data_IF_217787015240
#
_entry.id   IF_217787015240
#
_cell.length_a   1.000
_cell.length_b   1.000
_cell.length_c   1.000
_cell.angle_alpha   90.00
_cell.angle_beta   90.00
_cell.angle_gamma   90.00
#
_symmetry.space_group_name_H-M   'P 1'
#
loop_
_entity.id
_entity.type
_entity.pdbx_description
1 polymer ?
#
# COMPACT_ATOMS: atom_id res chain seq x y z
N UNK A 1 -28.28 -2.80 16.00
CA UNK A 1 -28.10 -1.28 16.37
C UNK A 1 -28.36 -0.08 15.34
N UNK A 2 -29.14 0.87 15.11
CA UNK A 2 -29.35 1.58 13.78
C UNK A 2 -28.20 1.91 13.48
N UNK A 3 -27.01 1.94 12.04
CA UNK A 3 -26.56 2.57 11.65
C UNK A 3 -25.86 3.75 11.98
N UNK A 4 -27.33 4.65 11.85
CA UNK A 4 -27.63 6.05 11.82
C UNK A 4 -27.67 6.63 13.20
N UNK A 5 -27.27 5.90 13.97
CA UNK A 5 -26.17 6.84 15.72
C UNK A 5 -25.31 6.97 15.54
N UNK A 6 -24.64 6.42 15.16
CA UNK A 6 -22.68 6.19 15.37
C UNK A 6 -22.34 7.50 14.77
N UNK A 7 -21.26 8.32 15.80
CA UNK A 7 -20.77 9.15 15.42
C UNK A 7 -19.55 8.95 13.74
N UNK A 8 -19.40 9.73 13.33
CA UNK A 8 -19.08 9.89 12.02
C UNK A 8 -17.70 9.05 11.72
N UNK A 9 -16.74 9.16 12.93
CA UNK A 9 -15.46 8.38 12.66
C UNK A 9 -15.59 7.06 12.91
N UNK A 10 -16.66 6.37 13.13
CA UNK A 10 -17.18 5.00 13.04
C UNK A 10 -17.80 4.51 12.21
N UNK A 11 -17.81 5.31 11.04
CA UNK A 11 -19.20 5.09 9.72
C UNK A 11 -18.35 3.74 9.11
N UNK A 12 -19.06 3.28 9.21
CA UNK A 12 -18.46 1.37 8.03
C UNK A 12 -18.34 2.27 7.02
N UNK A 13 -17.38 1.57 5.55
CA UNK A 13 -17.08 1.40 4.30
C UNK A 13 -17.65 0.84 4.12
N UNK A 14 -18.20 1.06 2.58
CA UNK A 14 -18.58 -0.44 2.14
C UNK A 14 -17.88 -1.27 1.72
N UNK A 15 -18.33 -2.46 1.04
CA UNK A 15 -16.72 -3.19 0.08
C UNK A 15 -16.88 -2.18 -0.93
N UNK A 16 -17.57 -1.44 -1.71
CA UNK A 16 -16.90 -0.97 -2.95
C UNK A 16 -16.21 0.20 -2.14
N UNK A 17 -16.61 0.82 -1.20
CA UNK A 17 -15.50 1.92 -0.51
C UNK A 17 -14.30 1.57 -0.33
N UNK A 18 -13.69 0.03 -0.10
CA UNK A 18 -12.52 -0.51 0.38
C UNK A 18 -12.24 -0.86 -1.17
N UNK A 19 -12.96 -1.44 -2.31
CA UNK A 19 -12.24 -1.61 -3.57
C UNK A 19 -11.98 -0.65 -3.85
N UNK A 20 -12.44 0.71 -4.54
CA UNK A 20 -12.12 1.45 -4.82
C UNK A 20 -10.59 2.34 -4.24
N UNK A 21 -10.73 2.53 -2.94
CA UNK A 21 -9.48 2.66 -1.98
C UNK A 21 -8.34 1.43 -2.74
N UNK A 22 -8.21 0.46 -2.68
CA UNK A 22 -7.35 -0.74 -3.20
C UNK A 22 -7.26 -0.20 -4.42
N UNK A 23 -7.58 -0.03 -5.51
CA UNK A 23 -7.36 0.86 -6.85
C UNK A 23 -6.88 2.22 -6.49
N UNK A 24 -7.36 3.40 -5.83
CA UNK A 24 -6.90 4.29 -5.84
C UNK A 24 -5.07 4.28 -5.02
N UNK A 25 -5.01 3.67 -4.14
CA UNK A 25 -3.69 3.08 -3.57
C UNK A 25 -2.41 2.47 -4.61
N UNK A 26 -2.93 1.54 -4.89
CA UNK A 26 -2.19 1.09 -6.52
C UNK A 26 -1.84 2.42 -7.41
N UNK A 27 -2.45 3.25 -7.38
CA UNK A 27 -2.05 4.65 -8.42
C UNK A 27 -0.22 5.12 -7.99
N UNK A 28 0.89 4.78 -8.40
CA UNK A 28 1.78 5.45 -7.72
C UNK A 28 2.37 6.54 -7.42
N UNK A 29 1.85 7.62 -7.90
CA UNK A 29 2.05 9.29 -7.65
C UNK A 29 0.84 9.37 -6.81
N UNK A 30 -0.09 9.67 -7.29
CA UNK A 30 -1.34 10.14 -6.38
C UNK A 30 -1.60 9.19 -5.17
N UNK A 31 -1.69 7.99 -5.51
CA UNK A 31 -2.28 7.15 -5.16
C UNK A 31 -1.23 7.08 -3.35
N UNK A 32 -0.04 7.03 -3.69
CA UNK A 32 1.17 6.52 -2.79
C UNK A 32 0.88 8.11 -1.78
N UNK A 33 0.57 9.52 -2.80
CA UNK A 33 0.31 10.89 -1.56
C UNK A 33 -1.07 10.50 -0.77
N UNK A 34 -1.91 9.95 -0.95
CA UNK A 34 -3.15 10.04 -0.56
C UNK A 34 -3.18 8.96 0.37
N UNK A 35 -2.11 7.31 0.46
CA UNK A 35 -2.06 6.27 1.47
C UNK A 35 -1.17 7.00 2.48
N UNK A 36 -0.45 8.16 2.29
CA UNK A 36 0.64 8.99 2.84
C UNK A 36 -0.28 9.29 4.00
N UNK A 37 -1.22 10.18 3.45
CA UNK A 37 -2.16 11.48 3.98
C UNK A 37 -3.19 10.81 4.66
N UNK A 38 -3.86 9.44 4.51
CA UNK A 38 -4.60 8.28 5.27
C UNK A 38 -3.94 7.82 6.19
N UNK A 39 -2.75 7.48 5.92
CA UNK A 39 -2.04 6.28 6.89
C UNK A 39 -1.41 7.62 8.61
N UNK A 40 -1.46 9.09 8.09
CA UNK A 40 -0.77 9.86 9.11
C UNK A 40 -1.93 10.72 9.60
N UNK A 41 -3.24 10.29 9.17
CA UNK A 41 -4.45 10.36 10.15
C UNK A 41 -4.91 12.06 9.29
N UNK A 42 -5.10 12.35 7.91
CA UNK A 42 -5.69 13.08 7.16
C UNK A 42 -7.21 12.33 6.98
N UNK A 43 -7.53 11.45 7.57
CA UNK A 43 -9.18 11.50 7.63
C UNK A 43 -10.05 11.35 8.98
N UNK A 44 -10.50 11.63 9.47
CA UNK A 44 -11.78 11.69 10.86
C UNK A 44 -12.30 9.98 10.58
N UNK A 45 -12.04 9.08 9.47
CA UNK A 45 -12.84 7.89 9.65
C UNK A 45 -11.71 7.10 10.08
N UNK A 46 -12.09 6.32 10.97
CA UNK A 46 -11.17 5.41 11.78
C UNK A 46 -10.57 4.20 10.85
N UNK A 47 -11.72 3.62 10.26
CA UNK A 47 -11.65 2.57 9.59
C UNK A 47 -10.92 2.70 7.89
N UNK A 48 -11.11 3.36 7.60
CA UNK A 48 -10.29 4.40 6.61
C UNK A 48 -8.44 4.04 6.87
N UNK A 49 -8.60 4.99 7.44
CA UNK A 49 -7.10 5.13 8.35
C UNK A 49 -6.07 4.44 8.82
N UNK A 50 -6.83 3.27 9.78
CA UNK A 50 -6.49 1.44 9.75
C UNK A 50 -5.99 0.95 8.74
N UNK A 51 -6.93 0.88 7.37
CA UNK A 51 -7.25 0.73 6.34
C UNK A 51 -5.90 0.75 5.46
N UNK A 52 -5.58 2.36 5.53
CA UNK A 52 -4.56 2.94 4.56
C UNK A 52 -2.95 2.91 5.96
N UNK A 53 -2.56 2.57 6.84
CA UNK A 53 -1.57 1.96 7.63
C UNK A 53 -1.48 0.53 7.21
N UNK A 54 -2.51 -0.43 7.06
CA UNK A 54 -2.05 -1.62 6.58
C UNK A 54 -1.64 -1.25 5.34
N UNK A 55 -2.42 -1.10 4.53
CA UNK A 55 -1.45 -0.98 3.10
C UNK A 55 -0.27 -0.49 3.24
N UNK A 56 -0.03 0.92 3.66
CA UNK A 56 1.39 1.48 4.12
C UNK A 56 2.31 0.32 4.52
N UNK A 57 2.06 -0.13 5.53
CA UNK A 57 2.91 -1.43 6.05
C UNK A 57 2.97 -2.71 5.14
N UNK A 58 1.76 -2.87 4.10
CA UNK A 58 2.46 -3.55 3.20
C UNK A 58 2.58 -4.03 1.95
N UNK A 59 2.90 -2.23 1.75
CA UNK A 59 3.72 -1.64 0.48
C UNK A 59 5.27 -1.85 0.78
N UNK A 60 5.41 -1.34 2.23
CA UNK A 60 6.83 -1.63 2.85
C UNK A 60 7.65 -3.29 2.73
N UNK A 61 6.45 -4.01 2.56
CA UNK A 61 7.06 -5.42 3.04
C UNK A 61 7.10 -5.79 1.52
N UNK A 62 6.25 -5.29 0.53
CA UNK A 62 6.86 -5.59 -1.31
C UNK A 62 7.79 -5.05 -1.69
N UNK A 63 8.47 -3.53 -1.24
CA UNK A 63 9.35 -3.34 -1.21
C UNK A 63 10.64 -4.17 -0.86
N UNK A 64 10.71 -4.25 -0.02
CA UNK A 64 11.52 -5.23 0.86
C UNK A 64 12.02 -6.69 -0.05
N UNK A 65 10.62 -7.21 -0.45
CA UNK A 65 10.42 -8.52 -0.71
C UNK A 65 11.46 -8.33 -2.49
N UNK A 66 11.00 -7.39 -3.09
CA UNK A 66 11.15 -6.72 -4.36
C UNK A 66 12.84 -6.80 -4.50
N UNK A 67 13.59 -5.79 -3.45
CA UNK A 67 14.46 -5.99 -3.21
C UNK A 67 15.66 -7.11 -2.92
N UNK A 68 14.69 -7.95 -2.10
CA UNK A 68 15.72 -9.65 -1.70
C UNK A 68 16.08 -10.11 -3.30
N UNK A 69 14.86 -10.13 -3.77
CA UNK A 69 14.56 -10.66 -5.02
C UNK A 69 15.86 -10.17 -6.25
N UNK A 70 15.79 -9.07 -6.34
CA UNK A 70 16.60 -8.07 -7.12
C UNK A 70 18.19 -8.25 -6.67
N UNK A 71 18.75 -8.33 -5.19
CA UNK A 71 19.86 -8.57 -4.81
C UNK A 71 20.34 -10.23 -5.21
N UNK A 72 19.24 -10.85 -4.89
CA UNK A 72 19.48 -12.53 -5.48
C UNK A 72 19.61 -12.89 -6.68
N UNK A 73 19.25 -12.16 -7.55
CA UNK A 73 19.13 -12.54 -8.88
C UNK A 73 19.68 -11.74 -9.72
N UNK A 74 19.74 -10.39 -9.76
CA UNK A 74 19.89 -9.22 -10.65
C UNK A 74 21.51 -9.32 -10.58
N UNK A 75 22.69 -9.63 -9.84
CA UNK A 75 24.16 -10.08 -10.07
C UNK A 75 24.33 -11.22 -11.10
N UNK A 76 23.02 -11.96 -11.40
CA UNK A 76 23.21 -13.66 -11.74
C UNK A 76 22.97 -12.86 -13.76
N UNK A 77 22.18 -11.56 -13.61
CA UNK A 77 21.53 -11.60 -15.10
C UNK A 77 22.83 -10.55 -15.43
N UNK A 78 23.83 -9.42 -14.29
CA UNK A 78 24.43 -8.89 -15.21
C UNK A 78 25.61 -9.77 -15.43
N UNK A 79 25.99 -10.68 -14.76
CA UNK A 79 27.57 -11.32 -15.16
C UNK A 79 26.84 -12.36 -16.54
N UNK A 80 25.53 -12.52 -16.88
CA UNK A 80 25.47 -13.13 -17.91
C UNK A 80 25.73 -12.72 -19.41
N UNK A 81 25.18 -10.78 -18.83
CA UNK A 81 25.61 -9.99 -20.06
C UNK A 81 27.15 -9.25 -20.35
N UNK A 82 27.43 -8.99 -19.61
CA UNK A 82 29.12 -8.83 -19.36
C UNK A 82 29.81 -9.79 -19.66
N UNK A 83 29.45 -11.06 -20.10
CA UNK A 83 30.92 -12.27 -20.31
C UNK A 83 32.06 -12.24 -19.14
N UNK A 84 31.38 -11.83 -17.98
CA UNK A 84 33.16 -12.31 -17.08
C UNK A 84 32.58 -14.36 -17.26
N UNK A 85 33.43 -14.61 -18.37
CA UNK A 85 34.19 -15.52 -18.18
C UNK A 85 35.32 -15.85 -17.69
N UNK A 86 35.51 -16.26 -16.44
CA UNK A 86 36.36 -16.54 -15.37
C UNK A 86 35.98 -17.41 -14.47
#
# INVERSE_FOLDING_TARGET
MNDKNLPYEYKPISMWGYFGYEILFSIPFIGFILLLVFSFGGTKNINLRNFARSYFCFSIIVIIFIAIIFLLYGSSYVNNDFGTTI
#
